data_IF_224779270124
#
_entry.id   IF_224779270124
#
_cell.length_a   1.000
_cell.length_b   1.000
_cell.length_c   1.000
_cell.angle_alpha   90.00
_cell.angle_beta   90.00
_cell.angle_gamma   90.00
#
_symmetry.space_group_name_H-M   'P 1'
#
loop_
_entity.id
_entity.type
_entity.pdbx_description
1 polymer ?
#
# COMPACT_ATOMS: atom_id res chain seq x y z
N UNK A 1 12.04 13.39 -29.97
CA UNK A 1 12.60 13.42 -28.77
C UNK A 1 11.77 12.83 -27.55
N UNK A 2 12.26 11.37 -27.14
CA UNK A 2 11.11 11.11 -26.16
C UNK A 2 11.32 11.88 -24.86
N UNK A 3 9.76 11.70 -24.73
CA UNK A 3 9.82 12.83 -23.51
C UNK A 3 10.26 11.77 -22.14
N UNK A 4 11.07 12.77 -21.30
CA UNK A 4 11.52 12.24 -20.13
C UNK A 4 10.63 11.67 -19.33
N UNK A 5 9.53 10.08 -18.84
CA UNK A 5 9.61 9.59 -18.15
C UNK A 5 10.27 9.06 -16.66
N UNK A 6 9.54 9.80 -15.73
CA UNK A 6 9.88 9.71 -14.12
C UNK A 6 9.99 8.52 -13.78
N UNK A 7 9.07 8.00 -14.30
CA UNK A 7 8.18 6.35 -13.53
C UNK A 7 8.68 5.00 -14.38
N UNK A 8 9.38 5.82 -15.65
CA UNK A 8 10.45 4.33 -16.50
C UNK A 8 11.40 3.78 -15.50
N UNK A 9 12.15 4.40 -15.33
CA UNK A 9 13.43 4.04 -14.51
C UNK A 9 13.58 5.26 -13.17
N UNK A 10 12.84 4.73 -12.35
CA UNK A 10 12.51 5.48 -10.51
C UNK A 10 14.66 5.90 -10.26
N UNK A 11 15.06 4.88 -10.37
CA UNK A 11 16.38 4.65 -10.02
C UNK A 11 17.42 5.47 -10.71
N UNK A 12 17.24 5.78 -12.01
CA UNK A 12 17.92 7.05 -12.63
C UNK A 12 17.06 8.30 -12.34
N UNK A 13 16.37 8.48 -12.08
CA UNK A 13 15.28 9.64 -12.00
C UNK A 13 16.13 10.11 -10.69
N UNK A 14 16.08 9.47 -9.28
CA UNK A 14 16.52 9.93 -8.48
C UNK A 14 18.22 10.46 -8.84
N UNK A 15 18.85 9.53 -9.28
CA UNK A 15 20.16 10.15 -9.83
C UNK A 15 20.47 11.67 -10.62
N UNK A 16 19.15 11.60 -11.08
CA UNK A 16 19.01 13.22 -11.63
C UNK A 16 18.78 14.06 -10.83
N UNK A 17 17.88 13.86 -9.79
CA UNK A 17 16.93 14.38 -8.72
C UNK A 17 17.21 13.79 -7.28
N UNK A 18 18.74 14.51 -6.76
CA UNK A 18 19.06 13.68 -5.40
C UNK A 18 18.50 13.88 -4.07
N UNK A 19 17.19 14.56 -4.29
CA UNK A 19 16.56 14.89 -2.83
C UNK A 19 14.96 13.99 -2.53
N UNK A 20 14.90 13.01 -4.26
CA UNK A 20 14.04 12.63 -4.12
C UNK A 20 14.55 10.76 -3.56
N UNK A 21 12.85 10.61 -2.52
CA UNK A 21 13.51 9.12 -1.77
C UNK A 21 13.41 7.87 -3.05
N UNK A 22 13.90 7.35 -2.83
CA UNK A 22 13.44 5.67 -4.15
C UNK A 22 13.18 4.63 -3.04
N UNK A 23 12.34 3.81 -3.44
CA UNK A 23 11.45 2.65 -3.06
C UNK A 23 12.09 1.33 -3.83
N UNK A 24 13.21 0.61 -3.88
CA UNK A 24 13.45 -0.30 -4.63
C UNK A 24 12.55 -1.74 -5.11
N UNK A 25 11.86 -1.86 -3.76
CA UNK A 25 10.78 -2.62 -3.30
C UNK A 25 9.43 -2.44 -4.46
N UNK A 26 9.17 -1.23 -4.25
CA UNK A 26 8.12 -0.38 -5.13
C UNK A 26 8.46 -0.82 -7.07
N UNK A 27 9.82 -0.24 -7.22
CA UNK A 27 10.04 -0.36 -8.62
C UNK A 27 9.71 -2.20 -9.22
N UNK A 28 9.75 -3.33 -8.22
CA UNK A 28 9.84 -4.91 -8.84
C UNK A 28 8.26 -5.27 -8.58
N UNK A 29 7.51 -4.48 -7.77
CA UNK A 29 6.32 -4.38 -7.53
C UNK A 29 5.25 -3.79 -8.00
N UNK A 30 5.55 -3.12 -8.43
CA UNK A 30 4.21 -1.94 -8.77
C UNK A 30 3.54 -2.72 -10.24
N UNK A 31 4.05 -3.04 -10.84
CA UNK A 31 3.14 -3.92 -12.44
C UNK A 31 2.78 -4.87 -11.52
N UNK A 32 2.98 -5.86 -11.03
CA UNK A 32 2.37 -6.68 -10.52
C UNK A 32 0.89 -6.49 -9.79
N UNK A 33 1.20 -5.65 -8.73
CA UNK A 33 0.27 -4.82 -7.67
C UNK A 33 -1.24 -4.19 -8.75
N UNK A 34 -0.24 -3.69 -9.87
CA UNK A 34 -1.47 -2.97 -10.68
C UNK A 34 -2.12 -4.03 -11.39
N UNK A 35 -1.48 -5.20 -11.64
CA UNK A 35 -2.23 -6.20 -12.52
C UNK A 35 -3.39 -6.90 -11.23
N UNK A 36 -3.10 -6.94 -10.34
CA UNK A 36 -4.08 -7.30 -9.21
C UNK A 36 -4.82 -6.28 -9.05
N UNK A 37 -4.69 -5.33 -9.06
CA UNK A 37 -5.68 -4.31 -8.62
C UNK A 37 -6.42 -4.05 -9.72
N UNK A 38 -6.27 -4.30 -11.40
CA UNK A 38 -7.27 -4.46 -12.04
C UNK A 38 -8.50 -5.33 -12.34
N UNK A 39 -8.33 -6.12 -11.82
CA UNK A 39 -8.81 -7.45 -11.55
C UNK A 39 -9.86 -6.94 -10.62
N UNK A 40 -9.82 -6.50 -9.12
CA UNK A 40 -10.20 -6.19 -7.77
C UNK A 40 -11.07 -4.91 -7.55
N UNK A 41 -10.40 -4.02 -8.58
CA UNK A 41 -11.35 -2.49 -8.95
C UNK A 41 -12.58 -2.69 -10.03
N UNK A 42 -13.67 -1.57 -9.59
CA UNK A 42 -14.34 -1.41 -10.31
C UNK A 42 -14.03 -1.00 -12.35
N UNK A 43 -14.46 -1.61 -12.59
CA UNK A 43 -14.31 -0.53 -13.96
C UNK A 43 -14.48 0.63 -14.55
N UNK A 44 -15.05 0.63 -13.61
CA UNK A 44 -15.97 2.55 -12.93
C UNK A 44 -15.30 3.29 -12.38
N UNK A 45 -14.76 5.15 -12.40
CA UNK A 45 -14.26 5.40 -11.56
C UNK A 45 -14.63 5.03 -10.00
N UNK A 46 -13.57 5.15 -9.51
CA UNK A 46 -13.19 4.82 -8.26
C UNK A 46 -11.84 5.69 -7.64
N UNK A 47 -12.11 5.64 -5.94
CA UNK A 47 -11.07 6.06 -5.26
C UNK A 47 -10.53 5.33 -4.76
N UNK A 48 -9.08 5.25 -4.41
CA UNK A 48 -8.22 4.31 -3.45
C UNK A 48 -7.37 5.25 -2.81
N UNK A 49 -7.71 5.13 -1.29
CA UNK A 49 -6.69 5.55 -0.17
C UNK A 49 -5.87 4.85 -0.23
N UNK A 50 -4.40 5.27 -0.42
CA UNK A 50 -2.85 4.98 0.56
C UNK A 50 -2.38 4.47 2.03
N UNK A 51 -2.60 3.46 2.56
CA UNK A 51 -1.97 4.23 3.82
C UNK A 51 -0.77 3.56 3.50
N UNK A 52 0.46 4.90 4.60
CA UNK A 52 1.63 4.67 4.51
C UNK A 52 2.48 4.29 2.98
N UNK A 53 2.18 5.41 1.85
CA UNK A 53 2.61 5.30 0.85
C UNK A 53 4.22 5.57 0.45
N UNK A 54 4.78 5.74 1.64
CA UNK A 54 6.16 5.64 1.66
C UNK A 54 7.04 6.82 0.78
N UNK A 55 7.21 6.57 -0.57
CA UNK A 55 7.60 7.71 -1.60
C UNK A 55 6.65 8.21 -2.37
N UNK A 56 5.50 7.27 -2.29
CA UNK A 56 4.23 7.75 -3.66
C UNK A 56 4.19 7.16 -5.26
N UNK A 57 5.78 6.01 -5.07
CA UNK A 57 6.21 5.64 -6.21
C UNK A 57 4.97 4.48 -6.76
N UNK A 58 4.15 4.45 -5.94
CA UNK A 58 2.98 3.14 -6.36
C UNK A 58 1.95 4.52 -6.90
N UNK A 59 1.40 5.18 -5.96
CA UNK A 59 0.81 5.87 -6.43
C UNK A 59 0.45 6.41 -7.72
N UNK A 60 1.64 6.97 -8.15
CA UNK A 60 1.71 7.76 -9.10
C UNK A 60 1.98 6.47 -10.91
N UNK A 61 2.44 5.41 -10.27
CA UNK A 61 2.61 4.21 -11.29
C UNK A 61 1.00 3.47 -11.52
N UNK A 62 0.72 3.44 -10.02
CA UNK A 62 -1.01 2.89 -10.47
C UNK A 62 -2.24 3.44 -10.99
N UNK A 63 -2.21 4.96 -10.46
CA UNK A 63 -2.85 5.83 -11.21
C UNK A 63 -2.59 5.98 -12.87
N UNK A 64 -1.18 5.93 -13.24
CA UNK A 64 -0.74 5.81 -14.66
C UNK A 64 -1.79 5.05 -15.49
N UNK A 65 -1.31 3.53 -14.67
CA UNK A 65 -1.99 2.23 -15.34
C UNK A 65 -3.13 1.71 -15.46
N UNK A 66 -4.11 2.74 -14.66
CA UNK A 66 -5.63 2.50 -14.40
C UNK A 66 -6.38 3.92 -14.48
N UNK A 67 -6.54 3.82 -15.56
CA UNK A 67 -7.18 5.13 -16.05
C UNK A 67 -8.23 5.61 -15.08
N UNK A 68 -9.49 4.36 -14.63
CA UNK A 68 -10.63 4.76 -13.40
C UNK A 68 -9.70 4.96 -12.33
N UNK A 69 -9.23 5.26 -11.74
CA UNK A 69 -8.30 5.65 -10.43
C UNK A 69 -8.38 6.72 -10.17
N UNK A 70 -8.82 7.28 -9.22
CA UNK A 70 -8.53 8.17 -8.39
C UNK A 70 -7.68 7.56 -7.19
N UNK A 71 -6.45 8.17 -7.16
CA UNK A 71 -5.51 7.83 -5.50
C UNK A 71 -5.21 9.02 -4.77
N UNK A 72 -5.84 8.55 -3.83
CA UNK A 72 -5.58 9.34 -2.19
C UNK A 72 -4.21 8.69 -1.83
N UNK A 73 -2.66 9.32 -1.89
CA UNK A 73 -1.83 8.98 -0.72
C UNK A 73 -1.95 9.80 0.52
N UNK A 74 -1.40 8.76 1.50
CA UNK A 74 -1.25 9.05 2.71
C UNK A 74 0.37 8.73 3.31
N UNK A 75 0.70 9.73 4.53
CA UNK A 75 1.85 9.14 5.24
C UNK A 75 1.45 9.91 6.84
N UNK A 76 2.61 9.57 7.69
CA UNK A 76 2.32 9.29 9.54
C UNK A 76 3.04 11.09 8.93
N UNK A 77 3.93 11.20 8.35
CA UNK A 77 4.82 12.18 8.95
C UNK A 77 5.29 13.27 7.92
N UNK A 78 5.13 14.91 8.43
CA UNK A 78 5.17 15.40 7.37
C UNK A 78 6.28 15.28 5.90
N UNK A 79 7.93 14.69 6.31
CA UNK A 79 8.79 13.73 6.06
C UNK A 79 8.42 12.76 4.52
N UNK A 80 7.41 12.35 5.09
CA UNK A 80 6.67 11.68 4.31
C UNK A 80 5.86 11.95 3.13
N UNK A 81 4.93 13.21 4.01
CA UNK A 81 4.18 13.45 2.77
C UNK A 81 4.96 14.42 1.34
N UNK A 82 6.28 14.97 2.31
CA UNK A 82 7.20 15.53 1.17
C UNK A 82 7.63 14.96 0.20
N UNK A 83 7.80 13.74 0.70
CA UNK A 83 8.68 12.81 -0.06
C UNK A 83 7.44 12.17 -1.31
N UNK A 84 6.35 11.91 -1.09
CA UNK A 84 5.32 12.11 -1.82
C UNK A 84 4.76 13.17 -3.40
N UNK A 85 5.19 14.05 -2.17
CA UNK A 85 4.85 15.66 -3.17
C UNK A 85 5.81 16.30 -4.07
N UNK A 86 7.20 15.36 -3.97
CA UNK A 86 8.37 15.39 -4.82
C UNK A 86 8.01 15.16 -6.25
N UNK A 87 7.89 13.64 -6.02
CA UNK A 87 7.43 12.77 -6.81
C UNK A 87 6.40 13.32 -8.04
N UNK A 88 5.57 13.80 -7.00
CA UNK A 88 4.42 14.16 -7.83
C UNK A 88 4.49 15.79 -8.70
N UNK A 89 5.38 15.95 -8.20
CA UNK A 89 6.05 17.39 -9.01
C UNK A 89 6.55 17.38 -10.56
N UNK A 90 6.56 15.87 -10.26
CA UNK A 90 7.49 15.30 -11.59
C UNK A 90 6.34 14.60 -12.61
N UNK A 91 5.52 14.49 -11.93
CA UNK A 91 3.67 13.77 -13.10
C UNK A 91 2.85 14.71 -12.52
N UNK A 92 3.01 15.90 -13.65
CA UNK A 92 1.89 17.13 -13.54
C UNK A 92 0.77 16.48 -14.40
N UNK A 93 0.78 15.52 -15.01
CA UNK A 93 0.10 14.99 -16.34
C UNK A 93 -0.80 13.81 -15.12
N UNK A 94 -0.30 13.46 -14.17
CA UNK A 94 -1.24 12.69 -13.20
C UNK A 94 -2.12 13.61 -12.07
N UNK A 95 -2.38 15.25 -12.16
CA UNK A 95 -2.59 15.84 -10.92
C UNK A 95 -3.94 15.49 -10.84
N UNK A 96 -4.76 15.39 -12.07
CA UNK A 96 -6.02 15.05 -12.03
C UNK A 96 -6.50 13.38 -11.10
N UNK A 97 -5.53 12.70 -10.96
CA UNK A 97 -5.79 11.50 -10.62
C UNK A 97 -4.99 11.06 -8.99
N UNK A 98 -3.70 11.73 -9.09
CA UNK A 98 -3.36 11.69 -7.90
C UNK A 98 -2.97 12.76 -7.41
N UNK A 99 -4.35 12.58 -5.74
CA UNK A 99 -4.57 13.83 -5.20
C UNK A 99 -3.73 14.39 -4.71
N UNK A 100 -3.45 15.95 -3.71
CA UNK A 100 -2.13 15.73 -2.44
C UNK A 100 -2.55 14.72 -1.77
N UNK A 101 -0.88 14.52 -1.21
CA UNK A 101 -1.03 13.79 0.04
C UNK A 101 -1.35 13.85 1.45
N UNK A 102 -2.10 13.01 2.19
CA UNK A 102 -2.72 13.77 3.07
C UNK A 102 -2.22 13.03 4.59
N UNK A 103 -2.02 13.88 5.66
CA UNK A 103 -1.79 13.06 7.11
C UNK A 103 -2.62 12.44 7.52
N UNK A 104 -2.34 10.91 7.83
CA UNK A 104 -2.65 9.48 8.53
C UNK A 104 -1.89 9.10 9.01
N UNK A 105 -1.86 8.43 10.42
CA UNK A 105 -1.47 8.31 11.60
C UNK A 105 -1.86 6.26 11.38
N UNK A 106 -1.79 5.35 10.79
CA UNK A 106 -2.33 4.11 10.47
C UNK A 106 -2.71 3.78 11.77
N UNK A 107 -2.04 4.32 13.15
CA UNK A 107 -2.75 3.54 14.19
C UNK A 107 -3.59 3.75 14.94
N UNK A 108 -4.15 5.38 14.54
CA UNK A 108 -4.80 6.54 15.29
C UNK A 108 -5.79 6.57 14.52
N UNK A 109 -7.09 5.96 14.15
CA UNK A 109 -8.16 5.88 13.38
C UNK A 109 -9.02 6.57 14.74
N UNK A 110 -10.06 7.58 14.39
CA UNK A 110 -10.99 8.20 12.79
C UNK A 110 -9.69 8.70 11.91
N UNK A 111 -9.43 8.14 10.55
CA UNK A 111 -8.21 8.81 9.89
C UNK A 111 -9.52 10.63 9.37
N UNK A 112 -9.04 11.26 8.55
CA UNK A 112 -9.57 12.36 8.25
C UNK A 112 -10.14 12.06 6.69
N UNK A 113 -11.34 12.83 6.14
CA UNK A 113 -11.57 12.85 4.81
C UNK A 113 -12.67 11.71 4.64
N UNK A 114 -13.33 11.84 2.97
CA UNK A 114 -14.59 11.12 2.94
C UNK A 114 -14.31 9.57 2.92
N UNK A 115 -15.26 8.78 2.68
CA UNK A 115 -15.20 6.99 2.11
C UNK A 115 -14.28 7.03 0.99
N UNK A 116 -13.86 5.53 0.67
CA UNK A 116 -13.07 5.03 -0.57
C UNK A 116 -13.71 3.84 -0.37
N UNK A 117 -13.85 3.97 -2.37
CA UNK A 117 -14.28 2.29 -2.76
C UNK A 117 -12.96 1.37 -2.68
N UNK A 118 -11.59 1.84 -2.17
CA UNK A 118 -10.65 0.57 -1.79
C UNK A 118 -9.81 1.61 -0.86
N UNK A 119 -9.07 0.94 0.01
CA UNK A 119 -7.90 1.16 0.84
C UNK A 119 -7.07 0.25 1.06
N UNK A 120 -5.88 0.69 -0.16
CA UNK A 120 -4.31 -0.48 0.00
C UNK A 120 -3.55 0.12 1.10
N UNK A 121 -2.53 -0.86 1.13
CA UNK A 121 -1.02 -0.69 1.71
C UNK A 121 -0.47 -1.99 1.47
N UNK A 122 1.05 -0.97 1.22
CA UNK A 122 1.84 -2.36 0.85
C UNK A 122 3.08 -2.16 1.97
N UNK A 123 3.58 -3.15 2.52
CA UNK A 123 4.80 -3.59 3.83
C UNK A 123 4.17 -3.19 4.85
N UNK A 124 2.97 -2.26 5.21
CA UNK A 124 3.39 -1.75 6.32
C UNK A 124 3.01 -2.48 7.46
N UNK A 125 2.38 -3.94 7.83
CA UNK A 125 2.41 -4.62 8.90
C UNK A 125 3.34 -5.15 9.55
N UNK A 126 4.24 -5.78 8.53
CA UNK A 126 5.52 -5.99 8.79
C UNK A 126 6.56 -5.34 9.41
N UNK A 127 6.30 -4.30 9.15
CA UNK A 127 7.55 -2.92 9.50
C UNK A 127 7.30 -2.10 9.99
N UNK A 128 6.12 -2.54 11.29
CA UNK A 128 5.21 -1.22 12.17
C UNK A 128 5.13 -2.80 13.62
N UNK A 129 4.49 -1.82 14.61
CA UNK A 129 4.07 -2.62 16.06
C UNK A 129 2.68 -3.61 15.31
N UNK A 130 2.26 -4.40 16.04
CA UNK A 130 1.03 -4.62 15.92
C UNK A 130 -0.45 -4.02 16.20
N UNK A 131 0.23 -2.91 16.80
CA UNK A 131 -1.16 -2.19 16.85
C UNK A 131 -1.17 -0.92 15.64
N UNK A 132 0.04 -0.95 14.98
CA UNK A 132 -0.62 -0.15 13.48
C UNK A 132 -1.68 -1.10 12.84
N UNK A 133 -1.45 -2.60 12.81
CA UNK A 133 -2.45 -3.24 11.82
C UNK A 133 -3.82 -3.50 12.88
N UNK A 134 -3.78 -3.25 13.66
CA UNK A 134 -5.01 -2.86 14.99
C UNK A 134 -6.51 -1.61 14.29
N UNK A 135 -5.03 -0.30 13.90
CA UNK A 135 -5.48 0.86 13.67
C UNK A 135 -5.79 0.93 11.88
N UNK A 136 -5.16 0.02 11.20
CA UNK A 136 -5.00 0.12 10.18
C UNK A 136 -6.48 -0.82 9.60
N UNK A 137 -7.06 -1.83 10.27
CA UNK A 137 -7.88 -2.32 10.02
C UNK A 137 -9.10 -1.52 10.67
N UNK A 138 -9.28 -0.97 11.68
CA UNK A 138 -10.26 0.05 12.49
C UNK A 138 -10.81 1.20 11.54
N UNK A 139 -9.76 1.94 10.96
CA UNK A 139 -9.71 2.89 10.09
C UNK A 139 -9.74 2.17 9.16
N UNK A 140 -9.83 1.57 8.09
CA UNK A 140 -10.41 0.49 7.06
C UNK A 140 -12.22 0.25 7.23
N UNK A 141 -12.33 -0.15 8.52
CA UNK A 141 -13.84 -0.11 8.72
C UNK A 141 -14.54 0.76 8.35
N UNK A 142 -13.92 1.38 8.89
CA UNK A 142 -14.84 2.93 9.31
C UNK A 142 -14.90 3.67 8.15
N UNK A 143 -13.91 3.40 7.14
CA UNK A 143 -13.56 4.19 5.89
C UNK A 143 -14.07 3.55 4.54
N UNK A 144 -14.18 2.21 4.61
CA UNK A 144 -14.84 1.67 3.39
C UNK A 144 -16.49 1.98 3.70
N UNK A 145 -16.63 2.50 2.23
CA UNK A 145 -17.92 1.87 1.66
C UNK A 145 -18.83 0.86 1.94
N UNK A 146 -19.86 0.24 2.12
CA UNK A 146 -20.48 -1.00 1.98
C UNK A 146 -19.58 -1.90 0.49
N UNK A 147 -19.17 -3.04 0.35
CA UNK A 147 -19.11 -3.56 -0.33
C UNK A 147 -17.91 -3.35 -1.03
N UNK A 148 -16.81 -2.22 -0.56
CA UNK A 148 -15.20 -1.94 -0.33
C UNK A 148 -14.27 -2.51 -0.07
N UNK A 149 -13.24 -2.57 -0.64
CA UNK A 149 -12.36 -3.09 -0.27
C UNK A 149 -11.08 -2.89 0.47
N UNK A 150 -10.51 -3.75 1.80
CA UNK A 150 -9.20 -3.13 1.92
C UNK A 150 -8.34 -4.65 1.74
N UNK A 151 -7.07 -4.00 0.80
CA UNK A 151 -6.07 -4.31 -0.18
C UNK A 151 -4.59 -4.45 0.61
N UNK A 152 -4.39 -5.50 1.23
CA UNK A 152 -2.82 -5.40 2.48
C UNK A 152 -1.60 -6.29 1.43
N UNK A 153 -0.65 -5.69 0.60
CA UNK A 153 0.42 -6.28 0.26
C UNK A 153 1.57 -6.54 0.94
N UNK A 154 2.20 -7.60 1.15
CA UNK A 154 3.34 -7.97 1.54
C UNK A 154 3.43 -10.08 1.98
N UNK A 155 4.96 -9.73 2.60
CA UNK A 155 5.21 -11.35 2.57
C UNK A 155 4.22 -11.70 3.98
N UNK A 156 3.38 -12.94 4.01
CA UNK A 156 2.57 -13.28 5.26
C UNK A 156 3.52 -14.59 5.55
N UNK A 157 2.98 -14.91 6.66
CA UNK A 157 3.17 -16.72 7.57
C UNK A 157 1.51 -16.76 7.02
N UNK A 158 1.47 -18.07 6.99
CA UNK A 158 0.20 -18.97 6.99
C UNK A 158 0.65 -19.93 7.69
N UNK A 159 -0.62 -19.97 8.58
CA UNK A 159 -0.66 -21.43 9.61
C UNK A 159 0.28 -21.50 10.86
N UNK A 160 1.46 -20.34 11.10
CA UNK A 160 2.24 -19.95 11.52
C UNK A 160 3.74 -20.50 10.85
N UNK A 161 3.79 -20.69 9.64
CA UNK A 161 4.84 -21.17 8.69
C UNK A 161 4.99 -19.86 8.06
N UNK A 162 7.02 -20.06 7.32
CA UNK A 162 6.82 -19.12 6.19
C UNK A 162 7.10 -19.54 4.99
N UNK A 163 6.04 -18.69 4.27
CA UNK A 163 5.72 -19.34 2.94
C UNK A 163 6.30 -18.90 1.85
N UNK A 164 7.76 -18.90 2.17
CA UNK A 164 9.05 -18.52 1.12
C UNK A 164 10.21 -19.05 1.56
N UNK A 165 11.36 -19.61 0.95
CA UNK A 165 12.49 -19.50 1.84
C UNK A 165 13.23 -18.45 2.23
N UNK A 166 13.08 -17.08 1.58
CA UNK A 166 14.08 -16.00 2.04
C UNK A 166 12.85 -15.59 3.34
N UNK A 167 11.62 -15.84 3.90
CA UNK A 167 10.98 -15.20 5.07
C UNK A 167 11.25 -15.33 6.18
N UNK A 168 11.84 -16.00 6.15
CA UNK A 168 12.83 -16.36 7.54
C UNK A 168 13.92 -15.73 7.92
N UNK A 169 14.94 -15.22 6.85
CA UNK A 169 16.09 -14.47 7.05
C UNK A 169 15.40 -13.44 7.08
N UNK A 170 14.45 -12.75 6.37
CA UNK A 170 13.55 -11.33 6.40
C UNK A 170 12.88 -11.06 7.66
N UNK A 171 12.29 -11.67 8.00
CA UNK A 171 11.70 -11.89 9.78
C UNK A 171 12.52 -11.33 10.64
N UNK A 172 14.26 -12.39 10.40
CA UNK A 172 15.18 -12.27 11.24
C UNK A 172 15.82 -11.08 11.36
N UNK A 173 15.54 -10.66 10.35
CA UNK A 173 16.38 -9.13 9.77
C UNK A 173 15.41 -7.93 10.59
N UNK A 174 13.95 -8.06 9.98
CA UNK A 174 13.21 -6.80 10.63
C UNK A 174 12.96 -7.00 12.19
N UNK A 175 13.13 -8.35 12.79
CA UNK A 175 12.98 -8.55 14.33
C UNK A 175 14.33 -7.35 14.87
N UNK A 176 15.80 -7.90 14.48
CA UNK A 176 17.10 -7.06 14.49
C UNK A 176 16.64 -5.80 14.33
N UNK A 177 16.45 -5.24 13.38
CA UNK A 177 15.86 -3.81 13.11
C UNK A 177 15.38 -3.11 14.50
N UNK A 178 13.96 -4.01 14.96
CA UNK A 178 12.86 -3.89 15.38
C UNK A 178 12.01 -4.93 16.12
N UNK A 179 11.88 -5.23 17.56
CA UNK A 179 11.22 -6.53 17.95
C UNK A 179 10.29 -6.40 17.77
N UNK A 180 9.83 -5.17 17.61
CA UNK A 180 7.69 -5.43 17.55
C UNK A 180 7.92 -5.20 15.76
N UNK A 181 8.83 -5.32 14.84
CA UNK A 181 8.35 -5.89 13.38
C UNK A 181 8.86 -7.40 13.60
N UNK A 182 8.28 -7.57 12.05
CA UNK A 182 8.48 -9.38 11.67
C UNK A 182 6.99 -9.14 11.32
N UNK A 183 7.29 -10.42 9.98
CA UNK A 183 6.19 -11.46 9.32
C UNK A 183 5.09 -11.66 10.14
N UNK A 184 3.58 -11.18 9.41
CA UNK A 184 2.41 -11.77 10.48
C UNK A 184 1.86 -12.67 9.95
N UNK A 185 0.93 -13.41 10.75
CA UNK A 185 -0.09 -14.35 9.70
C UNK A 185 -1.13 -13.95 9.20
N UNK A 186 -1.60 -14.44 8.09
CA UNK A 186 -2.56 -14.06 7.49
C UNK A 186 -3.61 -14.08 7.80
N UNK A 187 -3.83 -14.87 8.78
CA UNK A 187 -4.79 -15.62 9.57
C UNK A 187 -5.42 -14.89 10.70
N UNK A 188 -4.23 -14.28 11.83
CA UNK A 188 -4.52 -13.78 12.53
C UNK A 188 -4.90 -11.85 12.33
N UNK A 189 -4.17 -11.60 11.25
CA UNK A 189 -4.79 -10.29 10.24
C UNK A 189 -6.53 -10.51 9.73
N UNK A 190 -6.92 -11.49 9.25
CA UNK A 190 -8.01 -12.16 8.91
C UNK A 190 -9.29 -11.91 9.92
N UNK A 191 -8.64 -12.81 11.34
CA UNK A 191 -9.21 -12.83 12.50
C UNK A 191 -9.76 -11.71 12.86
N UNK A 192 -8.93 -10.55 13.02
CA UNK A 192 -9.05 -9.02 13.48
C UNK A 192 -9.79 -8.44 12.31
N UNK A 193 -9.77 -8.44 11.21
CA UNK A 193 -10.40 -7.84 9.84
C UNK A 193 -11.51 -8.52 9.83
N UNK A 194 -12.39 -9.63 9.95
CA UNK A 194 -13.74 -10.24 10.35
C UNK A 194 -14.30 -9.36 11.51
N UNK A 195 -13.75 -9.41 12.67
CA UNK A 195 -13.97 -8.79 14.21
C UNK A 195 -14.54 -7.28 13.78
N UNK A 196 -14.77 -6.92 12.87
CA UNK A 196 -14.65 -5.34 12.22
C UNK A 196 -15.60 -5.23 11.19
N UNK A 197 -16.09 -6.18 10.59
CA UNK A 197 -16.81 -6.68 9.80
C UNK A 197 -15.98 -6.47 8.08
N UNK A 198 -14.90 -6.62 8.50
CA UNK A 198 -14.06 -6.76 7.08
C UNK A 198 -13.50 -8.44 6.50
N UNK A 199 -14.68 -9.14 5.49
CA UNK A 199 -14.97 -10.26 5.50
C UNK A 199 -13.39 -10.89 4.36
N UNK A 200 -12.92 -11.66 4.46
CA UNK A 200 -11.62 -12.19 4.29
C UNK A 200 -11.94 -12.65 3.40
N UNK A 201 -11.41 -12.41 1.77
CA UNK A 201 -11.80 -13.14 0.35
C UNK A 201 -10.64 -14.31 0.13
N UNK A 202 -10.28 -14.93 -0.82
CA UNK A 202 -9.15 -15.76 -1.30
C UNK A 202 -8.64 -14.27 -1.67
N UNK A 203 -6.96 -14.74 -1.28
CA UNK A 203 -5.59 -13.89 -1.16
C UNK A 203 -5.25 -14.20 -2.55
N UNK A 204 -4.27 -13.12 -3.13
CA UNK A 204 -4.02 -13.44 -4.46
C UNK A 204 -2.54 -13.83 -4.50
N UNK A 205 -1.86 -14.53 -5.05
CA UNK A 205 -0.41 -14.75 -5.14
C UNK A 205 -0.20 -14.02 -5.84
N UNK A 206 1.11 -13.03 -5.34
CA UNK A 206 2.21 -12.42 -5.97
C UNK A 206 3.46 -13.19 -5.69
N UNK A 207 4.69 -12.15 -6.83
CA UNK A 207 5.64 -12.44 -6.86
C UNK A 207 6.66 -12.98 -5.49
N UNK A 208 7.53 -13.09 -5.58
CA UNK A 208 8.54 -13.42 -4.67
C UNK A 208 8.00 -13.73 -2.84
N UNK A 209 6.65 -14.77 -2.99
CA UNK A 209 6.21 -15.31 -2.33
C UNK A 209 5.00 -14.32 -1.39
N UNK A 210 5.10 -12.84 -1.71
CA UNK A 210 4.31 -12.13 -1.06
C UNK A 210 2.71 -12.32 -1.53
N UNK A 211 1.71 -12.22 -0.83
CA UNK A 211 0.47 -11.87 -0.91
C UNK A 211 -0.25 -10.63 -1.05
N UNK A 212 -1.25 -10.54 -1.54
CA UNK A 212 -2.23 -9.43 -1.37
C UNK A 212 -3.35 -9.92 -1.18
N UNK A 213 -3.11 -9.23 0.45
CA UNK A 213 -4.58 -9.89 1.03
C UNK A 213 -6.06 -9.35 0.78
N UNK A 214 -7.00 -9.79 0.84
CA UNK A 214 -8.12 -8.84 0.37
C UNK A 214 -9.30 -8.73 0.73
N UNK A 215 -10.21 -8.27 1.81
CA UNK A 215 -11.31 -7.79 2.84
C UNK A 215 -12.48 -6.95 2.31
N UNK A 216 -12.91 -7.76 1.88
CA UNK A 216 -14.38 -6.67 2.11
C UNK A 216 -15.19 -6.34 2.95
N UNK A 217 -15.99 -5.19 2.82
CA UNK A 217 -16.76 -4.72 4.06
C UNK A 217 -17.92 -5.26 3.56
N UNK A 218 -18.63 -5.63 4.60
CA UNK A 218 -19.94 -6.15 4.92
C UNK A 218 -20.94 -4.85 5.12
#
# INVERSE_FOLDING_TARGET
MTEFDPLADPAATVARHPHLRHAPATARNRAPIAAALAELLPPTPCTVLEIASGTGEHALWIARTLDQVTWQPSEATPEGLAAIEDWRALCPDLAGRVRPSVMIDAACPPWPGPTADAIFTANLTHIAPWTVTEGLIRGAASRLDPGGLLLVYGPFNEDGAFTGPGNAAFDADLRRRNREWGLRDREAIGALAQSHGLDPEAPRMMPADNRLLVYRRG
#
